data_IF_605086749760
#
_entry.id   IF_605086749760
#
_cell.length_a   1.000
_cell.length_b   1.000
_cell.length_c   1.000
_cell.angle_alpha   90.00
_cell.angle_beta   90.00
_cell.angle_gamma   90.00
#
_symmetry.space_group_name_H-M   'P 1'
#
loop_
_entity.id
_entity.type
_entity.pdbx_description
1 polymer ?
#
# COMPACT_ATOMS: atom_id res chain seq x y z
N UNK A 1 18.14 -1.13 -25.25
CA UNK A 1 17.04 -1.53 -26.14
C UNK A 1 17.68 -2.97 -26.70
N UNK A 2 16.87 -4.08 -26.12
CA UNK A 2 17.55 -5.89 -27.29
C UNK A 2 16.06 -6.19 -27.48
N UNK A 3 16.40 -5.91 -28.92
CA UNK A 3 15.05 -6.86 -29.21
C UNK A 3 14.95 -7.86 -29.42
N UNK A 4 14.83 -9.25 -29.18
CA UNK A 4 15.23 -10.95 -29.43
C UNK A 4 13.54 -11.44 -30.52
N UNK A 5 13.72 -11.92 -31.53
CA UNK A 5 12.83 -12.17 -32.72
C UNK A 5 12.62 -14.17 -32.26
N UNK A 6 12.01 -14.74 -31.38
CA UNK A 6 11.69 -16.22 -32.08
C UNK A 6 10.82 -16.57 -32.63
N UNK A 7 11.18 -18.11 -33.66
CA UNK A 7 10.55 -18.17 -34.27
C UNK A 7 9.86 -19.35 -34.24
N UNK A 8 8.41 -20.05 -33.89
CA UNK A 8 8.42 -21.21 -33.75
C UNK A 8 7.75 -22.12 -34.80
N UNK A 9 7.74 -23.06 -35.27
CA UNK A 9 6.88 -23.55 -36.20
C UNK A 9 5.41 -23.71 -36.25
N UNK A 10 4.49 -23.69 -35.35
CA UNK A 10 3.50 -22.95 -35.21
C UNK A 10 2.93 -21.44 -34.49
N UNK A 11 3.42 -20.20 -35.83
CA UNK A 11 2.25 -19.55 -36.04
C UNK A 11 2.50 -18.34 -35.24
N UNK A 12 2.77 -18.30 -33.83
CA UNK A 12 2.43 -17.48 -32.90
C UNK A 12 3.84 -16.80 -33.30
N UNK A 13 4.32 -15.83 -33.16
CA UNK A 13 4.79 -14.88 -33.03
C UNK A 13 4.60 -14.04 -31.71
N UNK A 14 5.58 -14.00 -30.49
CA UNK A 14 5.66 -13.07 -29.61
C UNK A 14 6.64 -12.36 -29.54
N UNK A 15 6.34 -11.27 -29.58
CA UNK A 15 7.81 -9.95 -29.35
C UNK A 15 7.59 -9.64 -28.04
N UNK A 16 8.90 -9.97 -27.13
CA UNK A 16 9.04 -9.34 -25.31
C UNK A 16 10.16 -8.22 -25.86
N UNK A 17 9.40 -7.01 -25.14
CA UNK A 17 10.36 -5.84 -25.27
C UNK A 17 10.63 -5.87 -23.50
N UNK A 18 11.80 -6.00 -23.21
CA UNK A 18 12.06 -5.27 -21.79
C UNK A 18 13.13 -3.96 -21.71
N UNK A 19 12.21 -3.28 -21.13
CA UNK A 19 12.80 -1.69 -20.50
C UNK A 19 14.16 -2.40 -19.23
N UNK A 20 14.97 -1.13 -18.91
CA UNK A 20 15.80 -0.83 -17.83
C UNK A 20 16.34 -2.42 -17.46
N UNK A 21 16.28 -3.61 -17.60
CA UNK A 21 17.35 -4.93 -17.26
C UNK A 21 18.04 -4.89 -17.23
N UNK A 22 18.94 -5.02 -16.57
CA UNK A 22 20.53 -5.28 -16.64
C UNK A 22 20.78 -6.55 -17.26
N UNK A 23 21.77 -6.68 -18.64
CA UNK A 23 22.23 -7.81 -19.02
C UNK A 23 22.00 -9.10 -18.72
N UNK A 24 22.21 -9.17 -17.32
CA UNK A 24 22.60 -10.23 -16.27
C UNK A 24 21.51 -11.14 -15.91
N UNK A 25 20.62 -9.88 -16.14
CA UNK A 25 18.95 -10.80 -15.56
C UNK A 25 18.02 -11.29 -16.95
N UNK A 26 18.15 -10.81 -18.25
CA UNK A 26 17.93 -11.02 -19.26
C UNK A 26 18.28 -12.38 -19.78
N UNK A 27 20.00 -13.22 -19.25
CA UNK A 27 19.67 -14.36 -19.45
C UNK A 27 19.69 -15.60 -18.92
N UNK A 28 19.11 -15.36 -17.29
CA UNK A 28 18.51 -15.68 -16.17
C UNK A 28 17.11 -16.12 -17.18
N UNK A 29 16.42 -15.49 -17.06
CA UNK A 29 15.10 -15.29 -17.90
C UNK A 29 14.67 -16.23 -19.11
N UNK A 30 15.59 -15.95 -19.56
CA UNK A 30 15.52 -16.93 -21.12
C UNK A 30 16.48 -18.50 -20.94
N UNK A 31 17.42 -18.82 -19.80
CA UNK A 31 17.62 -20.15 -19.39
C UNK A 31 16.31 -20.79 -18.22
N UNK A 32 15.34 -19.43 -17.69
CA UNK A 32 14.52 -20.41 -17.18
C UNK A 32 13.02 -20.55 -17.81
N UNK A 33 12.99 -19.80 -19.01
CA UNK A 33 11.88 -20.33 -19.98
C UNK A 33 12.22 -21.60 -21.14
N UNK A 34 13.54 -21.60 -21.27
CA UNK A 34 14.11 -23.15 -21.89
C UNK A 34 13.86 -24.42 -20.68
N UNK A 35 14.57 -23.74 -20.05
CA UNK A 35 14.57 -25.02 -18.97
C UNK A 35 12.84 -25.55 -18.04
N UNK A 36 11.86 -24.94 -17.79
CA UNK A 36 10.28 -24.77 -17.51
C UNK A 36 10.02 -25.58 -18.42
N UNK A 37 9.94 -25.64 -19.58
CA UNK A 37 9.62 -26.50 -21.08
C UNK A 37 10.08 -27.92 -21.12
N UNK A 38 11.03 -28.88 -19.70
CA UNK A 38 11.36 -29.83 -19.93
C UNK A 38 11.79 -30.41 -18.36
N UNK A 39 10.35 -31.00 -18.41
CA UNK A 39 10.21 -32.12 -16.86
C UNK A 39 9.73 -31.57 -15.67
N UNK A 40 8.26 -32.45 -15.15
CA UNK A 40 7.79 -32.29 -14.03
C UNK A 40 8.85 -32.68 -12.77
N UNK A 41 8.85 -31.60 -12.35
CA UNK A 41 9.13 -31.88 -10.87
C UNK A 41 9.19 -30.47 -9.93
N UNK A 42 7.29 -30.48 -8.83
CA UNK A 42 6.79 -29.41 -8.92
C UNK A 42 7.40 -29.05 -7.01
N UNK A 43 7.79 -29.64 -6.26
CA UNK A 43 8.64 -29.48 -5.10
C UNK A 43 10.01 -28.65 -4.71
N UNK A 44 10.91 -29.12 -5.53
CA UNK A 44 12.30 -28.69 -5.28
C UNK A 44 12.76 -27.60 -5.88
N UNK A 45 11.82 -27.03 -6.78
CA UNK A 45 12.44 -26.05 -7.65
C UNK A 45 11.86 -24.52 -7.16
N UNK A 46 10.67 -24.88 -7.04
CA UNK A 46 10.11 -23.66 -6.00
C UNK A 46 11.03 -23.33 -4.45
N UNK A 47 11.39 -23.94 -3.59
CA UNK A 47 12.08 -24.21 -2.48
C UNK A 47 13.51 -23.70 -3.04
N UNK A 48 14.46 -23.58 -3.74
CA UNK A 48 15.38 -23.24 -4.51
C UNK A 48 15.42 -22.12 -5.21
N UNK A 49 14.14 -21.58 -5.74
CA UNK A 49 14.19 -20.00 -5.95
C UNK A 49 13.34 -19.24 -4.83
N UNK A 50 13.31 -19.90 -3.99
CA UNK A 50 12.80 -19.23 -2.65
C UNK A 50 14.43 -18.50 -2.14
N UNK A 51 15.21 -19.57 -2.49
CA UNK A 51 16.05 -19.62 -1.38
C UNK A 51 17.49 -18.33 -2.59
N UNK A 52 16.97 -18.54 -4.18
CA UNK A 52 18.06 -17.54 -4.13
C UNK A 52 17.48 -16.34 -4.63
N UNK A 53 16.25 -15.95 -4.51
CA UNK A 53 15.92 -14.83 -3.94
C UNK A 53 15.69 -14.30 -3.16
N UNK A 54 16.15 -14.92 -1.83
CA UNK A 54 16.81 -14.32 -0.47
C UNK A 54 18.31 -14.02 -0.39
N UNK A 55 19.07 -14.53 -1.61
CA UNK A 55 20.12 -14.21 -1.42
C UNK A 55 20.98 -13.33 -2.38
N UNK A 56 20.08 -12.97 -3.57
CA UNK A 56 20.08 -11.92 -4.17
C UNK A 56 19.62 -9.94 -3.81
N UNK A 57 18.10 -10.78 -2.85
CA UNK A 57 17.85 -9.13 -2.19
C UNK A 57 18.11 -8.57 -1.47
N UNK A 58 18.09 -7.15 -1.30
CA UNK A 58 19.08 -6.65 -0.16
C UNK A 58 18.15 -6.22 0.87
N UNK A 59 16.94 -6.06 0.73
CA UNK A 59 15.61 -5.55 1.31
C UNK A 59 14.63 -6.58 1.39
N UNK A 60 13.64 -6.77 2.42
CA UNK A 60 12.39 -7.50 2.66
C UNK A 60 11.21 -6.71 1.94
N UNK A 61 10.88 -5.56 1.22
CA UNK A 61 10.29 -5.64 0.54
C UNK A 61 10.72 -5.85 -1.12
N UNK A 62 11.73 -6.07 -1.48
CA UNK A 62 11.96 -6.74 -2.76
C UNK A 62 11.73 -8.03 -3.00
N UNK A 63 11.96 -8.95 -1.54
CA UNK A 63 11.59 -10.42 -1.76
C UNK A 63 9.77 -10.16 -1.57
N UNK A 64 9.46 -9.46 -1.08
CA UNK A 64 7.55 -9.72 -1.27
C UNK A 64 7.32 -9.21 -2.80
N UNK A 65 7.80 -7.85 -3.59
CA UNK A 65 7.05 -7.63 -4.73
C UNK A 65 7.64 -8.95 -5.84
N UNK A 66 8.80 -9.27 -5.59
CA UNK A 66 9.58 -10.20 -6.58
C UNK A 66 8.42 -12.13 -5.99
N UNK A 67 8.18 -12.00 -5.06
CA UNK A 67 6.79 -12.94 -4.27
C UNK A 67 5.38 -12.83 -4.72
N UNK A 68 5.09 -11.66 -5.38
CA UNK A 68 3.68 -10.96 -5.43
C UNK A 68 3.44 -11.17 -6.77
N UNK A 69 4.33 -10.76 -7.39
CA UNK A 69 4.89 -10.96 -9.39
C UNK A 69 4.67 -12.26 -9.51
N UNK A 70 5.85 -13.02 -8.62
CA UNK A 70 5.38 -14.55 -8.64
C UNK A 70 4.25 -15.27 -9.19
N UNK A 71 4.00 -14.80 -8.13
CA UNK A 71 2.39 -15.04 -7.28
C UNK A 71 1.31 -15.03 -8.67
N UNK A 72 1.39 -13.61 -9.28
CA UNK A 72 0.60 -13.26 -10.34
C UNK A 72 0.75 -14.12 -11.90
N UNK A 73 2.02 -14.43 -11.82
CA UNK A 73 2.68 -15.05 -13.12
C UNK A 73 2.19 -16.70 -13.15
N UNK A 74 2.42 -17.01 -12.23
CA UNK A 74 1.93 -18.85 -11.53
C UNK A 74 0.49 -18.96 -11.65
N UNK A 75 -0.17 -17.89 -11.44
CA UNK A 75 -1.89 -18.13 -11.28
C UNK A 75 -2.78 -18.39 -13.02
N UNK A 76 -1.88 -17.51 -14.05
CA UNK A 76 -2.41 -17.26 -15.41
C UNK A 76 -2.29 -18.98 -16.07
N UNK A 77 -1.32 -19.99 -15.32
CA UNK A 77 -1.34 -21.18 -16.55
C UNK A 77 -2.11 -22.34 -15.32
N UNK A 78 -3.17 -22.26 -14.30
CA UNK A 78 -3.64 -22.75 -13.23
C UNK A 78 -5.03 -22.96 -13.36
N UNK A 79 -5.92 -22.58 -14.67
CA UNK A 79 -6.69 -22.78 -15.64
C UNK A 79 -6.86 -24.43 -15.72
N UNK A 80 -7.08 -25.41 -15.41
CA UNK A 80 -7.30 -26.82 -15.48
C UNK A 80 -9.03 -26.25 -15.36
N UNK A 81 -9.50 -27.13 -17.08
CA UNK A 81 -10.27 -27.49 -17.34
C UNK A 81 -11.09 -28.70 -16.66
N UNK A 82 -12.21 -28.40 -15.79
CA UNK A 82 -13.18 -29.81 -15.71
C UNK A 82 -14.07 -29.15 -14.25
N UNK A 83 -14.92 -28.28 -14.58
CA UNK A 83 -16.12 -27.70 -13.92
C UNK A 83 -17.39 -28.60 -14.41
N UNK A 84 -17.54 -29.44 -14.00
CA UNK A 84 -19.46 -30.17 -15.00
C UNK A 84 -20.19 -29.09 -14.51
N UNK A 85 -21.09 -28.42 -14.95
CA UNK A 85 -21.89 -27.95 -14.17
C UNK A 85 -23.44 -29.01 -14.03
N UNK A 86 -23.75 -28.83 -12.89
CA UNK A 86 -24.89 -30.25 -12.47
C UNK A 86 -25.84 -29.42 -12.03
N UNK A 87 -27.18 -29.89 -12.84
CA UNK A 87 -28.65 -29.49 -12.37
C UNK A 87 -28.87 -29.32 -11.02
N UNK A 88 -29.85 -28.83 -10.81
CA UNK A 88 -31.26 -29.00 -9.16
C UNK A 88 -30.90 -30.41 -9.13
N UNK A 89 -31.17 -31.37 -10.06
CA UNK A 89 -31.81 -32.56 -9.79
C UNK A 89 -30.29 -33.19 -9.19
N UNK A 90 -29.05 -33.15 -9.62
CA UNK A 90 -27.63 -33.76 -9.33
C UNK A 90 -26.98 -34.14 -10.61
N UNK A 91 -27.66 -34.42 -11.78
CA UNK A 91 -27.62 -35.27 -12.66
C UNK A 91 -26.24 -34.19 -13.59
N UNK A 92 -25.33 -34.54 -14.87
CA UNK A 92 -24.31 -34.33 -15.10
C UNK A 92 -25.08 -33.58 -16.61
N UNK A 93 -24.80 -32.41 -16.74
CA UNK A 93 -25.19 -31.37 -18.00
C UNK A 93 -23.93 -32.19 -18.77
N UNK A 94 -23.92 -32.68 -20.02
CA UNK A 94 -23.28 -33.15 -20.57
C UNK A 94 -22.93 -31.71 -21.76
N UNK A 95 -21.63 -31.18 -21.45
CA UNK A 95 -21.48 -29.96 -22.77
C UNK A 95 -21.01 -30.25 -23.67
N UNK A 96 -21.44 -30.63 -24.86
CA UNK A 96 -21.02 -30.84 -26.04
C UNK A 96 -20.09 -30.41 -26.35
N UNK A 97 -18.29 -30.93 -26.01
CA UNK A 97 -17.40 -30.57 -26.90
C UNK A 97 -16.81 -31.01 -28.39
N UNK A 98 -17.14 -30.31 -29.35
CA UNK A 98 -16.32 -30.85 -30.80
C UNK A 98 -15.93 -29.89 -31.31
N UNK A 99 -14.71 -29.93 -31.52
CA UNK A 99 -13.33 -29.74 -32.52
C UNK A 99 -14.17 -29.70 -34.55
N UNK A 100 -14.46 -28.92 -34.94
CA UNK A 100 -14.50 -28.02 -36.13
C UNK A 100 -15.43 -29.37 -37.11
N UNK A 101 -16.06 -28.30 -37.66
CA UNK A 101 -16.68 -28.61 -38.84
C UNK A 101 -18.58 -28.40 -39.31
N UNK A 102 -18.60 -27.18 -39.89
CA UNK A 102 -19.89 -27.17 -40.30
C UNK A 102 -20.83 -26.49 -39.30
N UNK A 103 -20.91 -25.03 -39.04
CA UNK A 103 -22.06 -24.64 -37.77
C UNK A 103 -23.41 -24.64 -37.87
N UNK A 104 -23.95 -25.10 -37.05
CA UNK A 104 -25.00 -24.74 -36.78
C UNK A 104 -25.79 -24.81 -35.03
N UNK A 105 -25.53 -23.50 -34.88
CA UNK A 105 -26.35 -23.25 -33.23
C UNK A 105 -24.93 -22.86 -32.64
N UNK A 106 -24.87 -21.47 -31.82
CA UNK A 106 -24.10 -20.75 -31.13
C UNK A 106 -23.31 -21.50 -29.48
N UNK A 107 -22.22 -21.55 -29.38
CA UNK A 107 -21.52 -22.18 -28.23
C UNK A 107 -21.65 -20.84 -26.95
N UNK A 108 -22.31 -20.83 -26.23
CA UNK A 108 -22.18 -19.11 -25.13
C UNK A 108 -20.64 -20.08 -24.22
N UNK A 109 -19.72 -19.14 -24.70
CA UNK A 109 -18.49 -19.15 -23.70
C UNK A 109 -18.68 -17.83 -22.71
N UNK A 110 -19.29 -17.95 -21.53
CA UNK A 110 -19.01 -16.61 -20.62
C UNK A 110 -17.46 -16.48 -20.26
N UNK A 111 -16.89 -15.80 -20.75
CA UNK A 111 -15.76 -16.18 -20.20
C UNK A 111 -15.23 -14.92 -18.96
N UNK A 112 -15.12 -15.98 -17.99
CA UNK A 112 -15.15 -15.64 -16.13
C UNK A 112 -13.96 -14.56 -15.86
N UNK A 113 -14.06 -13.74 -17.14
CA UNK A 113 -12.88 -12.23 -16.80
C UNK A 113 -13.37 -11.54 -16.75
N UNK A 114 -14.46 -11.39 -17.11
CA UNK A 114 -15.49 -10.07 -17.36
C UNK A 114 -14.93 -9.06 -17.99
N UNK A 115 -13.96 -9.47 -18.90
CA UNK A 115 -13.29 -8.56 -19.79
C UNK A 115 -14.67 -8.00 -20.97
N UNK A 116 -15.49 -8.77 -21.31
CA UNK A 116 -16.37 -9.16 -22.35
C UNK A 116 -17.90 -8.60 -22.51
N UNK A 117 -18.47 -7.68 -21.16
CA UNK A 117 -19.59 -7.44 -20.83
C UNK A 117 -19.96 -6.39 -21.95
N UNK A 118 -18.75 -5.50 -22.87
CA UNK A 118 -19.47 -4.43 -23.21
C UNK A 118 -20.00 -4.72 -24.91
N UNK A 119 -19.54 -6.41 -25.35
CA UNK A 119 -19.95 -6.61 -26.41
C UNK A 119 -21.06 -7.77 -26.47
N UNK A 120 -21.59 -8.07 -25.78
CA UNK A 120 -22.39 -9.17 -25.76
C UNK A 120 -23.81 -8.71 -25.25
N UNK A 121 -24.43 -7.19 -24.86
CA UNK A 121 -26.02 -7.00 -24.90
C UNK A 121 -26.54 -6.88 -26.52
N UNK A 122 -25.78 -6.32 -27.24
CA UNK A 122 -26.50 -5.69 -28.30
C UNK A 122 -26.43 -7.11 -29.52
N UNK A 123 -25.27 -7.56 -29.68
CA UNK A 123 -25.59 -8.54 -30.74
C UNK A 123 -26.37 -9.95 -31.00
N UNK A 124 -26.33 -10.38 -29.56
CA UNK A 124 -27.02 -11.52 -29.30
C UNK A 124 -28.39 -11.53 -29.21
N UNK A 125 -29.20 -10.15 -28.46
CA UNK A 125 -30.23 -10.07 -28.76
C UNK A 125 -31.26 -9.83 -29.63
N UNK A 126 -30.32 -8.65 -30.77
CA UNK A 126 -30.95 -8.68 -32.26
C UNK A 126 -30.91 -9.67 -33.02
N UNK A 127 -29.77 -10.99 -32.74
CA UNK A 127 -29.54 -11.94 -33.71
C UNK A 127 -30.20 -13.34 -33.54
N UNK A 128 -30.73 -13.76 -31.96
CA UNK A 128 -31.23 -14.59 -31.54
C UNK A 128 -32.64 -15.12 -31.07
N UNK A 129 -32.86 -13.65 -30.10
CA UNK A 129 -34.19 -13.81 -29.13
C UNK A 129 -34.49 -12.50 -29.38
N UNK A 130 -36.10 -12.55 -30.17
CA UNK A 130 -37.61 -11.45 -29.62
C UNK A 130 -37.75 -11.25 -28.54
N UNK A 131 -38.30 -9.88 -28.11
CA UNK A 131 -37.85 -9.39 -27.27
C UNK A 131 -38.50 -10.02 -25.49
N UNK A 132 -38.57 -11.43 -26.10
CA UNK A 132 -39.19 -11.91 -24.51
C UNK A 132 -37.96 -13.13 -23.63
N UNK A 133 -36.93 -13.06 -24.32
CA UNK A 133 -35.61 -14.25 -24.23
C UNK A 133 -34.63 -13.41 -23.64
N UNK A 134 -33.79 -12.46 -23.09
CA UNK A 134 -33.56 -12.01 -22.73
C UNK A 134 -32.95 -12.65 -21.11
N UNK A 135 -32.34 -13.58 -21.46
CA UNK A 135 -31.81 -14.05 -19.65
C UNK A 135 -30.67 -12.77 -19.60
N UNK A 136 -30.67 -11.90 -19.19
CA UNK A 136 -29.91 -11.06 -18.43
C UNK A 136 -29.00 -11.34 -18.03
N UNK A 137 -27.73 -11.75 -18.10
CA UNK A 137 -26.57 -12.08 -17.43
C UNK A 137 -26.65 -11.21 -15.61
N UNK A 138 -26.45 -12.24 -14.72
CA UNK A 138 -27.29 -11.16 -13.50
C UNK A 138 -25.79 -10.17 -13.59
N UNK A 139 -26.22 -9.04 -13.13
CA UNK A 139 -25.46 -7.44 -13.37
C UNK A 139 -24.38 -7.43 -12.60
N UNK A 140 -24.16 -8.53 -11.26
CA UNK A 140 -23.11 -8.53 -10.89
C UNK A 140 -22.02 -9.62 -11.30
N UNK A 141 -21.88 -9.78 -12.36
CA UNK A 141 -21.30 -10.63 -13.18
C UNK A 141 -20.17 -9.61 -14.01
N UNK A 142 -21.09 -8.40 -14.51
CA UNK A 142 -20.19 -7.74 -15.55
C UNK A 142 -19.57 -5.99 -14.30
N UNK A 143 -20.02 -6.51 -13.09
CA UNK A 143 -19.15 -5.15 -12.54
C UNK A 143 -17.54 -5.46 -12.35
N UNK A 144 -17.28 -3.94 -12.86
CA UNK A 144 -15.68 -3.51 -12.85
C UNK A 144 -14.94 -4.39 -11.62
N UNK A 145 -13.52 -5.14 -11.63
CA UNK A 145 -13.20 -6.30 -10.57
C UNK A 145 -11.72 -5.41 -10.35
N UNK A 146 -10.97 -4.53 -11.12
CA UNK A 146 -10.48 -4.12 -10.61
C UNK A 146 -10.46 -2.78 -10.25
N UNK A 147 -9.61 -2.34 -9.08
CA UNK A 147 -9.95 -0.62 -8.79
C UNK A 147 -8.71 -0.06 -8.77
N UNK A 148 -8.14 0.96 -9.05
CA UNK A 148 -7.00 1.53 -8.20
C UNK A 148 -7.85 3.33 -8.25
N UNK A 149 -6.65 4.25 -6.76
CA UNK A 149 -6.75 5.42 -6.94
C UNK A 149 -5.49 6.19 -6.44
N UNK A 150 -5.64 7.52 -6.69
CA UNK A 150 -4.54 8.28 -6.49
C UNK A 150 -5.22 9.14 -5.47
N UNK A 151 -4.76 10.14 -4.21
CA UNK A 151 -5.20 11.02 -3.74
C UNK A 151 -3.23 11.95 -3.19
N UNK A 152 -3.82 13.41 -3.32
CA UNK A 152 -2.75 13.99 -2.80
C UNK A 152 -3.26 14.37 -1.24
N UNK A 153 -2.26 14.02 -0.35
CA UNK A 153 -2.71 14.74 1.01
C UNK A 153 -1.73 15.88 1.95
N UNK A 154 -2.36 16.36 2.67
CA UNK A 154 -1.64 17.73 3.36
C UNK A 154 -1.59 17.10 4.64
N UNK A 155 -0.99 16.74 5.25
CA UNK A 155 -0.95 16.18 6.80
C UNK A 155 0.70 17.11 7.50
N UNK A 156 0.05 17.16 9.01
CA UNK A 156 1.14 17.37 9.67
C UNK A 156 1.15 15.98 10.99
N UNK A 157 1.70 16.93 12.31
CA UNK A 157 1.46 15.58 13.41
C UNK A 157 1.50 16.42 14.61
N UNK A 158 1.23 15.92 15.69
CA UNK A 158 1.67 16.61 16.81
C UNK A 158 3.13 16.19 17.57
N UNK A 159 3.43 16.86 17.96
CA UNK A 159 4.79 17.16 18.77
C UNK A 159 4.94 16.52 20.12
N UNK A 160 6.13 15.56 20.70
CA UNK A 160 5.63 15.41 21.93
C UNK A 160 6.43 16.68 22.82
N UNK A 161 6.05 16.48 24.41
CA UNK A 161 6.42 17.48 25.02
C UNK A 161 7.83 18.09 24.73
N UNK A 162 8.23 19.40 25.18
CA UNK A 162 9.78 19.95 25.19
C UNK A 162 10.92 19.69 25.49
N UNK A 163 11.81 18.97 24.83
CA UNK A 163 13.01 18.92 25.45
C UNK A 163 14.13 20.36 25.36
N UNK A 164 14.79 20.58 26.72
CA UNK A 164 15.19 22.30 26.78
C UNK A 164 16.58 21.58 27.13
N UNK A 165 17.56 21.80 26.40
CA UNK A 165 19.20 22.04 26.62
C UNK A 165 19.76 23.40 26.74
N UNK A 166 21.01 23.32 27.51
CA UNK A 166 21.90 24.66 27.69
C UNK A 166 22.83 24.15 27.07
N UNK A 167 23.06 24.58 25.34
CA UNK A 167 24.31 24.62 24.21
C UNK A 167 25.53 25.22 24.41
N UNK A 168 26.72 25.01 23.87
CA UNK A 168 27.87 25.74 23.73
C UNK A 168 27.56 26.89 24.38
N UNK A 169 28.69 27.95 24.99
CA UNK A 169 28.32 29.45 24.83
C UNK A 169 27.21 29.82 25.93
N UNK A 170 26.46 28.89 26.31
CA UNK A 170 24.97 28.92 27.03
C UNK A 170 24.07 28.88 25.82
N UNK A 171 23.64 28.68 25.14
CA UNK A 171 22.75 29.01 24.16
C UNK A 171 21.60 28.11 24.45
N UNK A 172 20.64 28.49 24.75
CA UNK A 172 19.72 27.97 25.20
C UNK A 172 18.72 26.99 23.98
N UNK A 173 17.87 25.79 23.98
CA UNK A 173 17.84 25.18 22.70
C UNK A 173 16.36 24.83 23.22
N UNK A 174 15.29 24.85 22.66
CA UNK A 174 14.25 24.07 22.58
C UNK A 174 13.65 23.24 21.63
N UNK A 175 13.46 21.78 21.48
CA UNK A 175 12.80 21.22 20.42
C UNK A 175 11.76 21.35 20.65
N UNK A 176 10.83 22.05 20.87
CA UNK A 176 9.34 23.05 20.22
C UNK A 176 9.75 24.11 19.80
N UNK A 177 11.00 24.87 19.44
CA UNK A 177 10.99 26.06 18.32
C UNK A 177 10.35 25.39 16.94
N UNK A 178 11.22 24.07 16.60
CA UNK A 178 10.79 23.83 15.67
C UNK A 178 9.71 22.96 14.75
N UNK A 179 8.45 23.33 14.89
CA UNK A 179 7.50 23.08 14.44
C UNK A 179 6.94 22.00 13.76
N UNK A 180 6.25 21.06 13.65
CA UNK A 180 5.84 20.21 12.66
C UNK A 180 4.72 21.26 11.59
N UNK A 181 5.27 21.11 10.27
CA UNK A 181 4.52 22.11 9.27
C UNK A 181 3.57 21.03 8.69
N UNK A 182 3.17 21.21 7.11
CA UNK A 182 2.05 20.93 6.80
C UNK A 182 2.36 20.48 5.25
N UNK A 183 3.63 19.67 5.40
CA UNK A 183 3.86 19.14 3.84
C UNK A 183 2.65 17.95 3.39
N UNK A 184 2.85 18.21 1.79
CA UNK A 184 1.95 16.82 1.09
C UNK A 184 2.44 16.17 0.71
N UNK A 185 1.89 15.03 0.29
CA UNK A 185 2.12 13.59 0.08
C UNK A 185 1.07 12.90 -0.85
N UNK A 186 1.89 11.54 -0.53
CA UNK A 186 0.81 10.95 -1.73
C UNK A 186 0.02 9.38 -1.04
N UNK A 187 -1.33 9.37 -1.56
CA UNK A 187 -1.82 8.20 -0.97
C UNK A 187 -1.78 7.28 -2.40
N UNK A 188 -1.99 5.87 -2.36
CA UNK A 188 -2.06 5.45 -3.52
C UNK A 188 -2.74 3.55 -3.38
N UNK A 189 -4.37 2.96 -4.00
CA UNK A 189 -4.42 2.24 -4.18
C UNK A 189 -4.55 1.46 -4.99
N UNK A 190 -4.56 -0.08 -5.10
CA UNK A 190 -4.51 -1.09 -5.77
C UNK A 190 -5.75 -1.96 -5.15
N UNK A 191 -7.02 -2.68 -5.78
CA UNK A 191 -7.87 -3.74 -5.68
C UNK A 191 -8.14 -4.49 -6.90
N UNK A 192 -8.41 -5.71 -6.09
CA UNK A 192 -9.33 -6.42 -7.29
C UNK A 192 -9.90 -7.34 -6.34
N UNK A 193 -11.61 -7.29 -6.82
CA UNK A 193 -12.37 -8.24 -6.35
C UNK A 193 -12.48 -9.50 -6.99
N UNK A 194 -12.94 -10.86 -6.33
CA UNK A 194 -13.08 -12.08 -6.26
C UNK A 194 -14.81 -12.57 -5.90
N UNK A 195 -14.78 -13.83 -6.59
CA UNK A 195 -16.28 -14.35 -6.91
C UNK A 195 -17.17 -14.02 -7.34
N UNK A 196 -18.30 -14.48 -7.94
CA UNK A 196 -19.00 -14.29 -8.77
C UNK A 196 -19.94 -13.00 -8.07
N UNK A 197 -20.14 -13.05 -7.05
CA UNK A 197 -20.83 -12.08 -6.12
C UNK A 197 -20.12 -10.76 -5.50
N UNK A 198 -18.78 -10.87 -6.35
CA UNK A 198 -17.72 -9.73 -5.63
C UNK A 198 -17.76 -9.73 -4.33
N UNK A 199 -17.60 -10.41 -3.48
CA UNK A 199 -18.18 -9.77 -1.86
C UNK A 199 -16.79 -10.03 -1.59
N UNK A 200 -15.74 -10.11 -1.84
CA UNK A 200 -14.17 -10.02 -1.49
C UNK A 200 -13.32 -9.65 -2.03
N UNK A 201 -12.36 -9.08 -2.06
CA UNK A 201 -11.17 -8.31 -2.47
C UNK A 201 -9.94 -8.04 -1.72
N UNK A 202 -8.58 -8.01 -2.55
CA UNK A 202 -7.70 -7.82 -1.98
C UNK A 202 -6.96 -6.20 -2.52
N UNK A 203 -6.45 -5.68 -1.39
CA UNK A 203 -6.21 -4.19 -1.43
C UNK A 203 -4.75 -3.79 -1.05
N UNK A 204 -4.00 -3.05 -1.92
CA UNK A 204 -2.95 -2.88 -1.50
C UNK A 204 -3.12 -0.95 -1.13
N UNK A 205 -2.44 -0.65 -0.37
CA UNK A 205 -2.32 0.91 0.26
C UNK A 205 -0.52 1.28 0.61
N UNK A 206 -0.50 1.98 -0.31
CA UNK A 206 0.72 2.90 0.14
C UNK A 206 0.32 3.99 0.36
N UNK A 207 0.89 5.18 1.11
CA UNK A 207 0.73 6.30 1.47
C UNK A 207 2.08 6.92 1.88
N UNK A 208 2.07 8.40 1.88
CA UNK A 208 4.37 8.62 2.38
C UNK A 208 3.57 10.38 2.33
N UNK A 209 4.35 11.14 3.87
CA UNK A 209 4.20 12.25 3.81
C UNK A 209 5.72 12.24 4.29
N UNK A 210 6.08 13.36 3.42
CA UNK A 210 7.86 13.71 4.01
C UNK A 210 7.67 15.05 4.37
N UNK A 211 9.13 15.57 4.65
CA UNK A 211 9.62 16.82 5.49
C UNK A 211 8.71 17.25 6.20
N UNK A 212 7.90 16.80 7.18
CA UNK A 212 6.70 17.49 7.98
C UNK A 212 8.10 17.83 9.22
N UNK A 213 8.47 19.17 8.88
CA UNK A 213 9.05 19.97 9.92
C UNK A 213 9.48 21.08 9.32
N UNK A 214 10.02 21.85 10.83
CA UNK A 214 10.39 23.43 10.10
C UNK A 214 12.13 24.19 10.50
N UNK A 215 12.22 24.66 10.44
CA UNK A 215 13.57 25.51 11.36
C UNK A 215 13.47 26.44 12.20
N UNK A 216 13.91 27.05 13.10
CA UNK A 216 13.87 27.72 13.83
C UNK A 216 15.16 28.44 14.42
N UNK A 217 15.53 29.63 14.83
CA UNK A 217 16.60 30.25 15.37
C UNK A 217 17.04 30.33 16.74
N UNK A 218 17.84 29.76 16.98
CA UNK A 218 18.18 29.99 18.39
C UNK A 218 18.98 31.09 18.51
N UNK A 219 18.80 31.67 19.85
CA UNK A 219 19.66 32.66 20.40
C UNK A 219 19.75 33.13 21.79
N UNK A 220 20.97 32.99 22.31
CA UNK A 220 21.44 33.32 23.57
C UNK A 220 22.27 34.49 23.71
N UNK A 221 22.01 35.35 23.72
CA UNK A 221 23.47 36.57 23.91
C UNK A 221 23.76 36.69 22.53
N UNK A 222 25.34 36.61 22.50
CA UNK A 222 25.94 37.22 21.09
C UNK A 222 26.05 35.48 20.25
N UNK A 223 25.93 34.27 21.37
CA UNK A 223 25.49 32.89 20.55
C UNK A 223 24.06 32.78 19.79
N UNK A 224 24.44 32.26 18.34
CA UNK A 224 23.33 31.72 17.64
C UNK A 224 23.33 30.52 17.24
N UNK A 225 22.11 29.39 16.82
CA UNK A 225 22.44 28.55 16.06
C UNK A 225 21.04 28.17 15.15
N UNK A 226 20.71 27.32 14.36
CA UNK A 226 19.50 26.72 13.94
C UNK A 226 19.42 25.60 14.29
N UNK A 227 17.60 24.97 15.18
CA UNK A 227 17.08 24.20 14.89
C UNK A 227 16.57 23.85 14.23
N UNK A 228 16.38 22.52 13.48
CA UNK A 228 15.36 22.10 12.38
C UNK A 228 14.95 20.67 12.95
N UNK A 229 13.99 20.23 11.97
CA UNK A 229 12.86 19.05 12.69
C UNK A 229 12.74 18.91 10.44
N UNK A 230 12.47 17.62 10.31
CA UNK A 230 12.46 16.87 9.09
C UNK A 230 11.61 15.30 9.55
N UNK A 231 10.28 15.12 9.69
CA UNK A 231 9.69 13.88 9.97
C UNK A 231 9.68 13.06 8.75
N UNK A 232 9.85 11.98 8.57
CA UNK A 232 9.10 11.42 6.89
C UNK A 232 7.96 10.44 7.57
N UNK A 233 7.23 10.21 6.91
CA UNK A 233 5.51 8.78 7.17
C UNK A 233 5.81 7.94 6.35
N UNK A 234 5.50 6.88 6.20
CA UNK A 234 5.43 5.82 5.19
C UNK A 234 4.66 5.22 5.70
N UNK A 235 3.73 4.52 4.88
CA UNK A 235 2.74 3.07 5.13
C UNK A 235 2.76 2.40 3.98
N UNK A 236 2.85 1.18 4.56
CA UNK A 236 2.08 -0.02 3.28
C UNK A 236 1.04 -1.14 4.11
N UNK A 237 0.17 -1.02 3.35
CA UNK A 237 -1.05 -1.61 3.93
C UNK A 237 -1.15 -2.94 2.51
N UNK A 238 -1.95 -4.21 3.47
CA UNK A 238 -1.97 -5.85 2.51
C UNK A 238 -3.55 -6.10 3.10
N UNK A 239 -4.32 -5.72 2.52
CA UNK A 239 -5.96 -5.75 3.15
C UNK A 239 -7.13 -6.79 2.27
N UNK A 240 -7.70 -7.46 2.90
CA UNK A 240 -8.41 -8.41 2.81
C UNK A 240 -9.38 -7.66 3.48
N UNK A 241 -10.43 -7.31 2.24
CA UNK A 241 -12.26 -6.90 2.11
C UNK A 241 -13.20 -7.94 1.87
N UNK A 242 -14.01 -7.89 2.91
CA UNK A 242 -15.20 -8.76 2.66
C UNK A 242 -16.65 -8.09 2.70
N UNK A 243 -17.72 -7.41 1.86
CA UNK A 243 -19.10 -6.86 1.46
C UNK A 243 -19.83 -8.11 1.77
N UNK A 244 -20.40 -8.02 2.99
CA UNK A 244 -21.55 -9.15 2.82
C UNK A 244 -23.08 -8.60 1.94
N UNK A 245 -22.96 -7.29 1.63
CA UNK A 245 -23.59 -6.70 0.63
C UNK A 245 -23.61 -6.89 -0.64
N UNK A 246 -24.04 -6.12 -1.73
CA UNK A 246 -23.74 -5.41 -2.56
C UNK A 246 -23.01 -4.07 -2.44
N UNK A 247 -21.69 -4.00 -3.49
CA UNK A 247 -20.82 -2.62 -2.60
C UNK A 247 -21.42 -1.51 -3.11
N UNK A 248 -20.77 -0.78 -1.90
CA UNK A 248 -20.98 0.66 -1.81
C UNK A 248 -21.27 1.48 -3.36
N UNK A 249 -20.65 1.09 -3.87
CA UNK A 249 -20.91 1.90 -5.76
C UNK A 249 -21.39 1.39 -6.68
N UNK A 250 -22.14 0.23 -5.84
CA UNK A 250 -23.57 -0.20 -7.03
C UNK A 250 -24.71 -0.40 -5.83
N UNK A 251 -25.40 0.83 -6.09
CA UNK A 251 -26.51 0.71 -5.26
C UNK A 251 -27.41 -0.08 -6.02
N UNK A 252 -27.81 -1.05 -5.17
CA UNK A 252 -29.13 -1.57 -5.81
C UNK A 252 -30.18 -1.44 -4.50
N UNK A 253 -31.52 -1.14 -5.37
CA UNK A 253 -32.39 -1.08 -4.21
C UNK A 253 -32.40 0.65 -3.31
N UNK A 254 -32.92 0.34 -2.23
CA UNK A 254 -33.13 1.43 -1.00
C UNK A 254 -31.98 1.61 0.13
N UNK A 255 -31.28 0.47 -0.45
CA UNK A 255 -29.92 0.79 0.32
C UNK A 255 -29.02 1.82 0.50
N UNK A 256 -29.31 2.59 2.07
CA UNK A 256 -28.32 3.84 1.56
C UNK A 256 -27.46 3.59 2.53
N UNK A 257 -26.89 2.25 3.16
CA UNK A 257 -26.29 2.26 4.06
C UNK A 257 -25.14 1.03 3.78
N UNK A 258 -24.15 0.76 3.78
CA UNK A 258 -22.83 -0.39 3.27
C UNK A 258 -22.11 -0.23 4.29
N UNK A 259 -21.41 -1.32 4.46
CA UNK A 259 -20.84 -1.96 5.67
C UNK A 259 -19.53 -3.07 5.03
N UNK A 260 -18.15 -2.81 5.07
CA UNK A 260 -17.01 -3.48 4.63
C UNK A 260 -16.30 -3.90 5.59
N UNK A 261 -16.01 -5.22 5.44
CA UNK A 261 -14.74 -5.55 6.87
C UNK A 261 -13.55 -5.39 6.26
N UNK A 262 -12.51 -4.99 7.09
CA UNK A 262 -11.12 -4.90 6.60
C UNK A 262 -10.39 -5.88 7.22
N UNK A 263 -9.44 -6.70 7.06
CA UNK A 263 -8.50 -7.07 7.77
C UNK A 263 -7.14 -8.01 7.12
N UNK A 264 -5.94 -7.68 7.68
CA UNK A 264 -4.71 -7.27 6.66
C UNK A 264 -3.04 -7.54 7.93
N UNK A 265 -2.49 -7.00 7.18
CA UNK A 265 -0.76 -6.65 7.41
C UNK A 265 -0.94 -5.45 6.94
N UNK A 266 -0.27 -4.54 7.97
CA UNK A 266 0.37 -3.09 8.15
C UNK A 266 1.80 -2.61 8.14
N UNK A 267 2.80 -2.65 7.55
CA UNK A 267 3.94 -1.63 8.06
C UNK A 267 3.57 -0.09 7.74
N UNK A 268 4.20 0.42 8.96
CA UNK A 268 3.83 1.69 9.14
C UNK A 268 5.34 2.43 10.04
N UNK A 269 5.98 3.44 9.29
CA UNK A 269 7.53 3.76 9.80
C UNK A 269 6.89 5.49 10.23
N UNK A 270 7.34 5.55 11.14
CA UNK A 270 7.73 7.23 11.98
C UNK A 270 9.01 7.47 11.78
N UNK A 271 9.66 8.18 10.88
CA UNK A 271 11.02 8.52 11.50
C UNK A 271 10.96 10.51 11.46
N UNK A 272 11.76 10.50 12.28
CA UNK A 272 11.98 12.03 13.58
C UNK A 272 13.16 12.39 13.29
N UNK A 273 13.31 13.64 12.83
CA UNK A 273 14.89 14.14 13.03
C UNK A 273 14.93 15.37 13.46
N UNK A 274 15.62 15.45 14.35
CA UNK A 274 16.31 17.01 14.72
C UNK A 274 17.58 17.42 14.75
N UNK A 275 17.92 18.35 14.15
CA UNK A 275 19.59 18.92 13.97
C UNK A 275 19.51 20.17 14.23
N UNK A 276 20.41 20.31 15.52
CA UNK A 276 20.78 21.82 16.16
C UNK A 276 22.21 21.86 15.35
N UNK A 277 22.09 23.22 14.68
CA UNK A 277 23.69 23.66 14.21
C UNK A 277 23.87 25.33 14.76
N UNK A 278 25.03 24.76 15.16
CA UNK A 278 25.71 25.76 15.64
C UNK A 278 26.72 26.93 15.30
N UNK A 279 26.97 27.27 14.45
CA UNK A 279 28.24 27.90 13.21
C UNK A 279 29.16 28.82 13.92
N UNK A 280 29.08 29.11 15.30
CA UNK A 280 29.56 30.09 15.57
C UNK A 280 30.83 29.03 16.71
N UNK A 281 30.43 27.67 17.28
CA UNK A 281 30.79 27.16 17.73
C UNK A 281 31.17 25.82 17.09
N UNK A 282 31.25 25.47 15.84
CA UNK A 282 31.38 25.08 14.82
C UNK A 282 30.60 23.50 15.54
N UNK A 283 29.44 23.34 15.88
CA UNK A 283 28.96 22.93 16.59
C UNK A 283 27.83 22.13 16.19
N UNK A 284 27.77 20.69 15.82
CA UNK A 284 26.38 19.72 15.67
C UNK A 284 26.06 18.78 15.75
N UNK A 285 24.48 18.54 16.18
CA UNK A 285 24.00 17.68 16.86
C UNK A 285 23.05 17.42 16.17
N UNK A 286 22.51 16.27 15.56
CA UNK A 286 21.87 15.71 15.14
C UNK A 286 21.40 14.29 15.48
N UNK A 287 20.04 14.18 15.72
CA UNK A 287 19.46 13.26 16.21
C UNK A 287 18.40 12.59 15.36
N UNK A 288 18.55 11.46 14.61
CA UNK A 288 17.44 10.55 13.79
C UNK A 288 16.60 9.18 14.74
N UNK A 289 15.67 9.19 14.74
CA UNK A 289 14.93 8.34 15.87
C UNK A 289 13.59 7.72 14.69
N UNK A 290 13.99 6.45 14.36
CA UNK A 290 13.24 6.06 13.50
C UNK A 290 12.16 4.46 14.01
N UNK A 291 10.86 4.53 13.97
CA UNK A 291 10.03 3.77 14.31
C UNK A 291 9.64 2.50 13.70
N UNK A 292 9.70 1.26 12.94
CA UNK A 292 9.28 0.44 12.09
C UNK A 292 8.18 -1.01 12.62
N UNK A 293 6.58 0.03 12.89
CA UNK A 293 5.73 -0.91 13.29
C UNK A 293 5.20 -2.00 12.12
N UNK A 294 5.17 -3.17 12.62
CA UNK A 294 4.66 -4.14 11.28
C UNK A 294 3.77 -5.08 12.51
N UNK A 295 2.58 -5.34 11.94
CA UNK A 295 1.30 -6.32 12.54
C UNK A 295 0.12 -6.70 11.99
N UNK A 296 -0.80 -6.83 12.60
CA UNK A 296 -2.07 -7.37 12.14
C UNK A 296 -3.05 -6.15 12.17
N UNK A 297 -3.53 -5.84 11.40
CA UNK A 297 -4.82 -4.78 11.14
C UNK A 297 -6.20 -5.60 10.97
N UNK A 298 -7.09 -4.66 11.80
CA UNK A 298 -8.56 -5.12 11.25
C UNK A 298 -9.40 -3.57 11.52
N UNK A 299 -10.52 -3.72 10.61
CA UNK A 299 -10.76 -2.55 10.59
C UNK A 299 -12.57 -2.59 9.77
N UNK A 300 -13.13 -1.79 9.19
CA UNK A 300 -14.08 -1.45 7.84
C UNK A 300 -13.67 -0.46 7.56
N UNK A 301 -14.90 -0.36 6.67
CA UNK A 301 -15.87 1.22 5.48
C UNK A 301 -17.18 1.02 5.67
N UNK A 302 -17.73 2.45 6.64
CA UNK A 302 -19.06 2.74 6.59
C UNK A 302 -19.53 3.07 5.20
N UNK A 303 -20.21 3.56 4.33
CA UNK A 303 -20.91 4.74 3.33
C UNK A 303 -21.88 4.15 3.90
N UNK A 304 -22.29 5.73 3.58
CA UNK A 304 -23.88 6.32 3.93
C UNK A 304 -24.26 7.04 2.70
N UNK A 305 -24.99 6.80 1.97
CA UNK A 305 -25.69 7.40 0.69
C UNK A 305 -26.66 8.98 1.35
N UNK A 306 -25.79 10.01 1.08
CA UNK A 306 -26.56 11.22 1.45
C UNK A 306 -26.93 12.01 0.44
N UNK A 307 -26.90 11.79 -1.00
CA UNK A 307 -27.68 12.32 -1.90
C UNK A 307 -27.48 11.16 -3.44
N UNK A 308 -28.19 11.00 -4.30
CA UNK A 308 -27.50 10.67 -5.54
C UNK A 308 -26.27 10.41 -6.19
N UNK A 309 -25.27 9.88 -5.73
CA UNK A 309 -24.12 9.64 -6.04
C UNK A 309 -23.23 10.36 -4.99
N UNK A 310 -23.48 10.88 -4.23
CA UNK A 310 -22.59 10.73 -2.96
C UNK A 310 -22.93 10.37 -1.99
N UNK A 311 -21.57 9.87 -1.12
CA UNK A 311 -21.48 9.26 -0.29
C UNK A 311 -20.80 9.90 0.98
N UNK A 312 -21.21 9.72 1.92
CA UNK A 312 -20.50 9.95 3.34
C UNK A 312 -19.71 8.27 3.41
N UNK A 313 -18.32 8.69 3.96
CA UNK A 313 -17.66 7.53 4.00
C UNK A 313 -16.44 7.59 5.44
N UNK A 314 -16.99 6.70 6.19
CA UNK A 314 -15.59 6.46 7.59
C UNK A 314 -15.06 5.13 7.39
N UNK A 315 -13.96 5.14 7.25
CA UNK A 315 -12.92 3.80 7.65
C UNK A 315 -12.03 4.28 8.64
N UNK A 316 -12.66 3.68 10.13
CA UNK A 316 -12.29 2.96 10.96
C UNK A 316 -11.14 1.48 10.78
N UNK A 317 -9.98 1.81 11.54
CA UNK A 317 -8.65 0.93 11.41
C UNK A 317 -8.03 0.68 12.83
N UNK A 318 -7.85 -0.31 12.80
CA UNK A 318 -6.63 -0.82 14.37
C UNK A 318 -5.63 -1.80 13.96
N UNK A 319 -4.51 -1.23 14.46
CA UNK A 319 -2.91 -2.32 14.36
C UNK A 319 -2.27 -2.61 15.90
N UNK A 320 -2.13 -3.60 15.46
CA UNK A 320 -1.09 -4.05 16.65
C UNK A 320 0.16 -4.50 16.00
N UNK A 321 1.06 -4.07 16.34
CA UNK A 321 2.40 -4.45 16.09
C UNK A 321 3.45 -4.60 16.81
N UNK A 322 4.38 -5.42 16.38
CA UNK A 322 6.08 -5.16 16.92
C UNK A 322 6.14 -3.72 15.99
N UNK A 323 7.01 -3.14 17.06
CA UNK A 323 8.28 -2.07 16.58
C UNK A 323 9.71 -1.71 17.26
N UNK A 324 10.05 -2.10 15.99
CA UNK A 324 11.32 -1.82 15.98
C UNK A 324 12.07 -0.27 15.88
N UNK A 325 12.49 -0.17 16.90
CA UNK A 325 12.90 1.63 17.13
C UNK A 325 14.00 1.50 16.95
N UNK A 326 14.79 2.33 16.57
CA UNK A 326 16.07 3.06 16.44
C UNK A 326 16.59 4.18 16.18
N UNK A 327 17.90 5.01 17.07
CA UNK A 327 18.28 6.45 17.32
C UNK A 327 19.22 6.15 16.40
N UNK A 328 20.23 7.21 16.04
CA UNK A 328 21.27 7.47 16.36
C UNK A 328 21.05 8.80 16.32
N UNK A 329 22.64 9.49 17.46
CA UNK A 329 22.96 10.33 17.64
C UNK A 329 23.99 11.02 16.81
N UNK A 330 24.37 11.77 15.91
CA UNK A 330 25.71 12.42 15.66
C UNK A 330 26.37 14.29 16.11
N UNK A 331 27.25 13.71 17.41
CA UNK A 331 27.37 15.12 17.54
C UNK A 331 28.95 15.57 16.92
N UNK A 332 29.10 16.40 16.45
CA UNK A 332 30.15 16.83 15.99
C UNK A 332 30.87 18.67 16.59
N UNK A 333 32.10 18.79 17.01
CA UNK A 333 32.67 19.78 17.43
C UNK A 333 33.93 19.53 18.23
N UNK A 334 33.68 20.18 19.45
CA UNK A 334 35.40 19.98 20.37
C UNK A 334 35.12 18.59 20.91
N UNK A 335 34.06 17.43 20.58
CA UNK A 335 34.06 15.98 20.65
C UNK A 335 33.04 15.43 19.80
N UNK A 336 33.58 14.59 19.00
CA UNK A 336 32.84 13.79 18.17
C UNK A 336 32.26 12.79 18.30
N UNK A 337 31.06 12.37 18.39
CA UNK A 337 30.31 10.88 18.86
C UNK A 337 29.59 10.52 18.16
N UNK A 338 29.45 9.18 17.40
CA UNK A 338 28.33 8.13 16.92
C UNK A 338 27.18 7.61 17.77
N UNK A 339 26.29 7.69 18.47
CA UNK A 339 25.91 6.46 18.74
C UNK A 339 24.59 6.26 18.07
N UNK A 340 24.43 4.83 18.27
CA UNK A 340 23.52 4.09 17.96
C UNK A 340 22.85 3.26 18.86
N UNK A 341 21.43 3.08 18.71
CA UNK A 341 20.58 2.23 20.02
C UNK A 341 19.66 1.60 19.29
N UNK A 342 19.21 0.55 19.33
CA UNK A 342 17.97 -0.07 18.96
C UNK A 342 16.94 -0.59 20.40
N UNK A 343 15.84 -1.15 20.62
CA UNK A 343 15.00 -1.55 21.09
C UNK A 343 13.42 -1.89 20.50
N UNK A 344 13.36 -3.13 20.88
CA UNK A 344 12.26 -3.73 19.75
C UNK A 344 11.07 -3.50 20.91
N UNK A 345 9.99 -3.13 20.85
CA UNK A 345 9.00 -2.72 21.79
C UNK A 345 7.30 -2.92 21.35
N UNK A 346 6.16 -3.38 22.01
CA UNK A 346 5.27 -3.49 21.34
C UNK A 346 4.06 -2.31 21.16
N UNK A 347 3.70 -1.85 20.18
CA UNK A 347 3.07 -0.87 19.90
C UNK A 347 1.75 -0.96 18.95
N UNK A 348 0.84 -0.01 19.51
CA UNK A 348 -0.78 -0.07 18.70
C UNK A 348 -0.76 1.45 17.50
N UNK A 349 -1.45 1.38 16.90
CA UNK A 349 -1.53 2.27 15.91
C UNK A 349 -3.05 2.56 15.25
N UNK A 350 -4.21 3.42 15.82
CA UNK A 350 -5.88 3.60 15.15
C UNK A 350 -5.71 4.80 14.10
N UNK A 351 -6.52 4.24 12.98
CA UNK A 351 -6.54 5.65 12.09
C UNK A 351 -8.35 5.61 11.75
N UNK A 352 -8.57 6.48 11.60
CA UNK A 352 -9.64 7.10 10.79
C UNK A 352 -9.74 7.72 9.52
N UNK A 353 -10.14 7.66 8.65
CA UNK A 353 -10.60 8.45 7.43
C UNK A 353 -11.93 8.76 7.48
N UNK A 354 -12.11 9.71 7.36
CA UNK A 354 -13.43 10.77 6.93
C UNK A 354 -13.71 11.50 5.83
N UNK A 355 -14.78 10.95 4.84
CA UNK A 355 -14.75 11.58 3.77
C UNK A 355 -16.39 11.84 3.09
N UNK A 356 -16.25 12.89 1.93
CA UNK A 356 -17.10 12.57 0.73
C UNK A 356 -17.02 12.29 -0.01
N UNK A 357 -17.43 10.96 -0.76
CA UNK A 357 -17.30 10.78 -2.01
C UNK A 357 -18.28 11.18 -2.93
N UNK A 358 -17.59 11.58 -4.32
CA UNK A 358 -18.76 11.33 -5.73
C UNK A 358 -18.79 10.74 -6.73
N UNK A 359 -19.73 9.82 -7.11
CA UNK A 359 -19.11 8.98 -8.03
C UNK A 359 -20.27 9.48 -9.34
N UNK A 360 -18.96 9.86 -9.91
CA UNK A 360 -19.16 10.50 -11.28
C UNK A 360 -19.71 9.71 -12.30
N UNK A 361 -19.14 9.20 -12.60
CA UNK A 361 -19.78 7.90 -13.71
C UNK A 361 -19.62 6.53 -13.03
N UNK A 362 -20.23 5.51 -13.04
CA UNK A 362 -20.14 4.28 -12.71
C UNK A 362 -18.64 3.39 -12.91
N UNK A 363 -17.71 4.23 -13.34
CA UNK A 363 -16.11 4.10 -13.30
C UNK A 363 -15.29 5.03 -12.76
N UNK A 364 -15.56 6.29 -12.20
CA UNK A 364 -15.06 6.67 -11.39
C UNK A 364 -15.59 7.70 -10.34
N UNK A 365 -14.98 7.87 -9.35
CA UNK A 365 -15.36 8.63 -8.15
C UNK A 365 -14.29 9.77 -7.76
N UNK A 366 -14.93 10.64 -7.29
CA UNK A 366 -13.53 11.41 -6.55
C UNK A 366 -14.12 11.87 -4.96
N UNK A 367 -13.22 12.32 -4.04
CA UNK A 367 -13.25 12.26 -2.93
C UNK A 367 -12.65 13.18 -2.20
N UNK A 368 -12.64 13.95 -1.27
CA UNK A 368 -12.23 14.82 -0.45
C UNK A 368 -12.41 14.60 1.18
N UNK A 369 -11.41 14.49 1.91
CA UNK A 369 -11.49 13.71 3.46
C UNK A 369 -10.85 14.62 4.33
N UNK A 370 -10.24 13.92 5.50
CA UNK A 370 -9.76 14.16 6.55
C UNK A 370 -9.34 12.57 7.26
N UNK A 371 -7.69 12.92 7.15
CA UNK A 371 -7.89 11.01 8.21
C UNK A 371 -6.80 12.04 9.46
N UNK A 372 -6.70 10.98 10.04
CA UNK A 372 -6.44 11.02 11.67
C UNK A 372 -5.74 9.44 12.07
N UNK A 373 -4.17 9.43 12.27
CA UNK A 373 -3.61 8.33 12.69
C UNK A 373 -3.11 8.63 14.11
N UNK A 374 -3.71 7.67 15.10
CA UNK A 374 -3.03 7.90 16.34
C UNK A 374 -2.04 6.52 16.77
N UNK A 375 -0.69 7.11 17.07
CA UNK A 375 0.89 5.97 16.90
C UNK A 375 0.75 6.08 18.72
N UNK A 376 1.36 5.00 19.15
CA UNK A 376 1.64 4.95 20.48
C UNK A 376 2.81 3.84 21.10
N UNK A 377 3.67 4.33 22.06
CA UNK A 377 4.59 3.59 22.59
C UNK A 377 5.87 3.40 21.26
N UNK A 378 5.87 4.45 21.26
CA UNK A 378 6.88 5.45 19.79
C UNK A 378 8.29 5.59 20.54
N UNK A 379 8.92 5.84 19.94
CA UNK A 379 10.31 6.58 20.07
C UNK A 379 10.16 7.56 19.82
N UNK A 380 10.52 9.07 19.64
CA UNK A 380 10.62 10.21 19.32
C UNK A 380 12.11 11.00 19.46
N UNK A 381 12.65 11.76 18.45
CA UNK A 381 13.35 12.66 18.32
C UNK A 381 13.94 13.06 19.66
N UNK A 382 12.92 13.80 20.37
CA UNK A 382 12.51 14.90 21.65
C UNK A 382 12.99 14.08 22.46
N UNK A 383 12.74 12.76 22.53
CA UNK A 383 12.70 12.19 23.74
C UNK A 383 14.30 11.09 24.18
N UNK A 384 14.95 11.49 22.89
CA UNK A 384 16.67 11.38 22.59
C UNK A 384 17.60 12.22 22.92
N UNK A 385 16.77 13.68 23.15
CA UNK A 385 17.40 14.79 23.10
C UNK A 385 18.01 14.99 24.53
N UNK A 386 19.41 15.61 24.61
CA UNK A 386 20.30 15.79 25.65
C UNK A 386 20.27 16.54 26.09
N UNK A 387 19.72 16.75 27.93
CA UNK A 387 19.82 17.94 28.24
C UNK A 387 21.22 19.15 29.00
N UNK A 388 22.21 19.09 28.02
CA UNK A 388 23.15 19.56 28.17
C UNK A 388 23.29 19.54 27.09
N UNK A 389 24.22 20.27 26.33
CA UNK A 389 25.26 20.20 24.71
C UNK A 389 26.66 20.89 24.96
N UNK A 390 27.64 19.98 24.90
CA UNK A 390 28.09 19.02 24.10
C UNK A 390 27.61 18.04 25.05
N UNK A 391 26.99 16.60 24.63
CA UNK A 391 26.45 15.68 25.59
C UNK A 391 27.71 14.28 25.52
N UNK A 392 27.68 14.02 26.74
CA UNK A 392 28.55 12.79 26.75
C UNK A 392 28.15 11.35 25.60
N UNK A 393 28.88 10.78 25.33
CA UNK A 393 28.40 10.03 24.44
C UNK A 393 27.20 8.73 25.54
N UNK A 394 27.72 8.41 26.44
CA UNK A 394 26.75 7.55 27.51
C UNK A 394 25.39 8.74 27.68
N UNK A 395 24.80 9.78 27.65
CA UNK A 395 23.94 10.82 27.52
C UNK A 395 23.26 10.46 26.34
N UNK A 396 23.64 10.12 25.24
CA UNK A 396 23.36 9.93 23.87
C UNK A 396 22.51 8.75 23.57
N UNK A 397 22.92 7.80 24.40
CA UNK A 397 23.36 6.51 24.10
C UNK A 397 21.46 5.62 24.77
N UNK A 398 20.91 4.91 24.41
CA UNK A 398 19.65 4.17 24.78
C UNK A 398 18.36 4.73 23.72
N UNK A 399 17.42 4.54 23.87
CA UNK A 399 16.09 4.74 23.78
C UNK A 399 14.53 4.73 24.60
N UNK A 400 14.10 6.02 24.62
CA UNK A 400 12.83 6.17 25.39
C UNK A 400 11.86 6.26 24.80
N UNK A 401 11.18 4.35 24.72
CA UNK A 401 9.91 4.30 24.20
C UNK A 401 8.83 4.56 25.09
N UNK A 402 7.72 4.71 24.19
CA UNK A 402 6.34 5.29 25.11
C UNK A 402 6.21 6.46 24.77
N UNK A 403 6.49 7.12 23.66
CA UNK A 403 5.70 8.65 23.47
C UNK A 403 4.60 8.24 22.16
N UNK A 404 4.00 9.34 22.37
CA UNK A 404 2.64 8.83 21.33
C UNK A 404 2.58 9.87 20.44
N UNK A 405 2.20 9.95 18.69
CA UNK A 405 1.74 11.21 18.44
C UNK A 405 0.37 10.71 17.25
N UNK A 406 0.07 11.90 17.05
CA UNK A 406 -1.31 12.31 15.92
C UNK A 406 -0.69 12.46 15.00
N UNK A 407 -0.77 12.10 13.71
CA UNK A 407 -0.68 12.31 12.38
C UNK A 407 -2.28 12.39 11.76
N UNK A 408 -2.53 13.95 11.12
CA UNK A 408 -3.63 14.39 11.00
C UNK A 408 -4.02 15.47 9.75
N UNK A 409 -4.24 15.51 8.49
CA UNK A 409 -5.00 16.22 7.38
C UNK A 409 -5.66 15.72 6.77
N UNK A 410 -5.74 16.61 5.21
CA UNK A 410 -7.25 16.77 4.76
C UNK A 410 -6.39 15.59 3.32
N UNK A 411 -7.00 15.00 2.43
CA UNK A 411 -6.90 14.43 1.32
C UNK A 411 -7.78 14.57 0.60
N UNK A 412 -7.31 14.45 -1.17
CA UNK A 412 -8.65 14.66 -1.96
C UNK A 412 -7.70 13.53 -2.86
N UNK A 413 -8.64 13.03 -3.89
CA UNK A 413 -8.33 11.84 -4.94
C UNK A 413 -9.73 11.71 -6.13
N UNK A 414 -9.00 10.34 -6.99
CA UNK A 414 -9.80 9.86 -7.77
C UNK A 414 -9.64 8.11 -7.51
N UNK A 415 -10.81 7.25 -7.84
CA UNK A 415 -10.67 5.90 -8.37
C UNK A 415 -11.44 5.85 -9.48
N UNK A 416 -10.29 5.04 -9.85
CA UNK A 416 -11.01 4.40 -11.33
C UNK A 416 -11.17 2.85 -11.15
N UNK A 417 -12.43 2.58 -12.01
CA UNK A 417 -12.48 1.04 -11.82
C UNK A 417 -12.66 0.62 -13.30
N UNK A 418 -12.39 -0.86 -13.21
CA UNK A 418 -11.82 -1.45 -14.56
C UNK A 418 -12.34 -3.18 -14.51
#
# INVERSE_FOLDING_TARGET
MSIFKGSTDQGCCSVLILFGIPRAWSQVLLGYLQLYNKNRIHGTLLWRVIQALSTFMRTAYQVVIALVLLSLVCKSEYLKGDEYVLDDSGQLIEIPLLVSGELTTPTLLVDIDGESCDFYEDDWCERYGGNSSCIGLPSEQCRPRWFASASGLVMTRSLPDSANSIGPSGLAVSTRSASASWPGGVDLRLGRWFGDRQEHAIEFIYWGVYNIGSSAQQQTGPTSGVLSRSDTVNNIEINWLYAPQTRPEFHQGNQRINWMWLAGFRFFQLEDQLILDVPSDSFVLQTTTNNNLFGGQFGGRFDWEIAPRMRFVVVPKFLLAGNASSNRATESGTTTADVRSPVDVFSWLGSVDTSVAWDVTERWSLWLGYRVVGVGNIAQADGQWPSTLPASAASLGGIATGSESIIHGAFAGFESRY
#
